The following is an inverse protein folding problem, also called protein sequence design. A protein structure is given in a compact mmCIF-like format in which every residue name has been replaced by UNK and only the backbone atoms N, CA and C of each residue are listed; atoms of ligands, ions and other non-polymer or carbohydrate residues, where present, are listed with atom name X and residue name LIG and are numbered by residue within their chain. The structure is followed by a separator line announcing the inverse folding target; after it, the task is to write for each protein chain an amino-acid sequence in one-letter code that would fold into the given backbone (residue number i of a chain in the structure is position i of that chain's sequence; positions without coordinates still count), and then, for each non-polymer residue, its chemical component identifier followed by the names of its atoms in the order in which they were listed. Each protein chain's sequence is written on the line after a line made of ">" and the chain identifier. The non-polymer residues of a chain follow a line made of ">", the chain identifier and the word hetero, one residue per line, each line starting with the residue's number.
data_IF_743948225958
#
_entry.id   IF_743948225958
#
_cell.length_a   1.000
_cell.length_b   1.000
_cell.length_c   1.000
_cell.angle_alpha   90.00
_cell.angle_beta   90.00
_cell.angle_gamma   90.00
#
_symmetry.space_group_name_H-M   'P 1'
#
loop_
_entity.id
_entity.type
_entity.pdbx_description
1 polymer ?
#
# COMPACT_ATOMS: atom_id res chain seq x y z
N UNK A 1 -25.01 11.31 -0.66
CA UNK A 1 -24.29 11.42 0.24
C UNK A 1 -23.61 11.88 -0.88
N UNK A 2 -22.63 12.85 -0.93
CA UNK A 2 -21.71 12.91 -1.83
C UNK A 2 -20.84 12.27 -1.15
N UNK A 3 -19.72 12.10 -1.56
CA UNK A 3 -18.40 10.56 -1.40
C UNK A 3 -18.42 10.97 0.20
N UNK A 4 -17.80 9.62 0.78
CA UNK A 4 -17.75 9.82 2.12
C UNK A 4 -16.59 11.20 2.41
N UNK A 5 -16.89 11.62 3.51
CA UNK A 5 -15.93 12.65 3.73
C UNK A 5 -14.86 12.03 3.99
N UNK A 6 -13.56 12.58 3.95
CA UNK A 6 -12.23 12.19 3.89
C UNK A 6 -12.21 11.94 4.77
N UNK A 7 -11.39 10.78 5.23
CA UNK A 7 -10.49 10.29 6.98
C UNK A 7 -9.89 11.02 7.50
N UNK A 8 -9.85 11.83 8.20
CA UNK A 8 -8.88 12.55 9.20
C UNK A 8 -7.60 11.86 9.16
N UNK A 9 -7.50 10.37 9.24
CA UNK A 9 -6.49 9.73 9.32
C UNK A 9 -5.68 10.08 8.14
N UNK A 10 -6.26 9.93 7.27
CA UNK A 10 -5.57 9.49 5.74
C UNK A 10 -5.03 11.11 5.14
N UNK A 11 -5.65 11.84 5.88
CA UNK A 11 -4.96 14.03 5.50
C UNK A 11 -3.32 13.07 6.49
N UNK A 12 -3.73 12.99 7.49
CA UNK A 12 -2.37 12.91 8.19
C UNK A 12 -1.36 11.57 7.66
N UNK A 13 -1.44 11.48 6.58
CA UNK A 13 -0.47 10.67 5.76
C UNK A 13 0.73 11.51 5.53
N UNK A 14 2.11 10.98 5.26
CA UNK A 14 2.99 12.25 4.83
C UNK A 14 2.79 12.94 3.60
N UNK A 15 3.03 13.76 3.88
CA UNK A 15 2.75 14.69 2.17
C UNK A 15 3.66 14.09 0.89
N UNK A 16 4.26 13.36 1.45
CA UNK A 16 5.49 12.65 0.06
C UNK A 16 4.13 11.49 -0.69
N UNK A 17 3.09 10.99 -0.25
CA UNK A 17 2.70 9.97 -0.68
C UNK A 17 1.47 10.71 -1.57
N UNK A 18 1.82 9.95 -2.92
CA UNK A 18 0.92 10.75 -4.06
C UNK A 18 -0.79 10.59 -3.92
N UNK A 19 -2.05 11.16 -3.74
CA UNK A 19 -3.19 10.86 -3.72
C UNK A 19 -3.32 9.82 -4.22
N UNK A 20 -3.34 9.53 -5.09
CA UNK A 20 -2.97 7.83 -5.65
C UNK A 20 -2.51 6.81 -4.42
N UNK A 21 -1.57 6.61 -4.21
CA UNK A 21 -1.36 6.27 -2.82
C UNK A 21 -2.18 6.19 -1.88
N UNK A 22 -2.44 7.41 -1.09
CA UNK A 22 -3.77 7.80 0.04
C UNK A 22 -4.99 7.03 -0.53
N UNK A 23 -4.98 6.68 -1.42
CA UNK A 23 -6.49 5.32 -1.68
C UNK A 23 -6.06 4.43 -2.07
N UNK A 24 -4.88 3.65 -2.23
CA UNK A 24 -4.42 2.29 -2.22
C UNK A 24 -4.49 2.49 -0.61
N UNK A 25 -3.89 2.86 -0.11
CA UNK A 25 -3.74 2.51 1.62
C UNK A 25 -4.93 2.56 2.64
N UNK A 26 -6.11 3.38 2.16
CA UNK A 26 -7.69 3.38 2.47
C UNK A 26 -7.95 1.93 2.03
N UNK A 27 -7.76 1.42 0.76
CA UNK A 27 -8.18 0.04 0.10
C UNK A 27 -7.70 -0.90 1.17
N UNK A 28 -6.26 -0.81 1.56
CA UNK A 28 -5.79 -1.58 2.12
C UNK A 28 -6.31 -2.09 3.77
N UNK A 29 -6.69 -1.01 4.10
CA UNK A 29 -7.02 -0.75 5.57
C UNK A 29 -8.42 -1.37 5.35
N UNK A 30 -9.31 -1.19 4.51
CA UNK A 30 -10.50 -1.94 4.67
C UNK A 30 -10.77 -3.07 4.06
N UNK A 31 -9.45 -3.69 3.69
CA UNK A 31 -9.41 -5.48 3.04
C UNK A 31 -9.50 -5.08 1.42
N UNK A 32 -9.70 -4.44 0.67
CA UNK A 32 -10.37 -4.42 -0.74
C UNK A 32 -11.57 -4.05 -0.81
N UNK A 33 -12.46 -4.33 -2.01
CA UNK A 33 -11.54 -4.98 -3.03
C UNK A 33 -10.83 -4.01 -3.74
N UNK A 34 -9.61 -5.25 -4.63
CA UNK A 34 -8.88 -4.19 -5.49
C UNK A 34 -9.08 -4.19 -6.78
N UNK A 35 -8.87 -3.45 -7.51
CA UNK A 35 -8.58 -3.29 -8.60
C UNK A 35 -7.74 -3.95 -9.77
N UNK A 36 -6.81 -4.68 -9.01
CA UNK A 36 -6.10 -5.49 -9.74
C UNK A 36 -5.55 -6.90 -9.22
N UNK A 37 -5.69 -7.83 -9.88
CA UNK A 37 -5.41 -9.05 -9.23
C UNK A 37 -4.40 -9.72 -8.71
N UNK A 38 -3.05 -8.21 -8.92
CA UNK A 38 -1.95 -8.50 -8.48
C UNK A 38 -1.84 -8.08 -6.75
N UNK A 39 -3.04 -7.19 -6.63
CA UNK A 39 -2.92 -6.61 -5.43
C UNK A 39 -2.99 -7.53 -4.25
N UNK A 40 -2.12 -7.69 -2.87
CA UNK A 40 -1.89 -8.51 -1.81
C UNK A 40 -1.70 -9.38 -2.27
N UNK A 41 -0.72 -9.73 -3.71
CA UNK A 41 0.29 -10.62 -3.57
C UNK A 41 1.44 -10.61 -2.57
N UNK A 42 2.24 -11.64 -2.51
CA UNK A 42 3.49 -11.64 -1.83
C UNK A 42 4.38 -10.84 -2.87
N UNK A 43 5.34 -9.96 -1.95
CA UNK A 43 6.19 -8.92 -2.62
C UNK A 43 7.53 -10.14 -1.89
N UNK A 44 8.50 -10.85 -3.02
CA UNK A 44 9.46 -11.23 -2.51
C UNK A 44 10.97 -10.83 -1.63
N UNK A 45 11.54 -9.28 -1.93
CA UNK A 45 12.31 -8.82 -1.73
C UNK A 45 13.66 -9.81 -1.79
N UNK A 46 13.41 -9.51 -3.13
CA UNK A 46 15.02 -10.53 -3.27
C UNK A 46 15.91 -9.64 -3.77
N UNK A 47 15.90 -8.36 -3.43
CA UNK A 47 17.28 -7.57 -3.87
C UNK A 47 17.41 -7.07 -2.67
N UNK A 48 17.00 -7.15 -1.08
CA UNK A 48 17.04 -7.38 -0.23
C UNK A 48 16.86 -5.76 0.12
N UNK A 49 16.40 -5.02 -0.71
CA UNK A 49 15.84 -3.50 0.04
C UNK A 49 15.31 -3.79 1.12
N UNK A 50 14.51 -4.28 1.75
CA UNK A 50 13.98 -4.43 3.08
C UNK A 50 14.73 -5.48 3.48
N UNK A 51 14.19 -5.25 5.17
CA UNK A 51 14.84 -6.58 6.18
C UNK A 51 14.15 -7.74 5.63
N UNK A 52 15.35 -8.31 6.32
CA UNK A 52 14.69 -10.06 5.85
C UNK A 52 13.60 -10.28 6.59
N UNK A 53 12.65 -10.79 6.19
CA UNK A 53 11.61 -11.82 6.65
C UNK A 53 11.03 -12.75 5.65
N UNK A 54 10.51 -13.67 6.70
CA UNK A 54 9.75 -15.18 6.03
C UNK A 54 9.07 -14.60 5.10
N UNK A 55 9.43 -16.24 3.91
CA UNK A 55 8.71 -15.64 2.72
C UNK A 55 6.71 -15.49 3.32
N UNK A 56 6.47 -14.53 2.31
CA UNK A 56 4.76 -14.09 2.68
C UNK A 56 4.79 -12.65 3.66
N UNK A 57 5.53 -12.25 4.17
CA UNK A 57 5.55 -11.56 5.46
C UNK A 57 5.30 -10.39 4.33
N UNK A 58 5.70 -9.85 3.45
CA UNK A 58 5.50 -8.79 2.49
C UNK A 58 4.42 -9.11 1.23
N UNK A 59 3.62 -7.77 1.31
CA UNK A 59 2.39 -7.69 0.14
C UNK A 59 2.74 -6.86 -0.19
N UNK A 60 2.25 -6.52 -1.79
CA UNK A 60 2.15 -5.74 -2.58
C UNK A 60 1.13 -5.02 -3.12
N UNK A 61 0.97 -3.83 -3.61
CA UNK A 61 -0.55 -3.15 -4.11
C UNK A 61 -0.19 -2.80 -5.27
N UNK A 62 -1.13 -2.09 -6.24
CA UNK A 62 -0.71 -1.44 -7.00
C UNK A 62 -1.35 0.11 -6.46
N UNK A 63 -0.34 0.96 -7.16
CA UNK A 63 -0.82 2.46 -7.16
C UNK A 63 -1.02 3.23 -8.50
N UNK A 64 -2.40 3.74 -8.54
CA UNK A 64 -2.16 4.16 -9.83
C UNK A 64 -1.35 5.42 -10.21
N UNK A 65 -0.95 5.08 -11.59
CA UNK A 65 -0.57 6.60 -12.31
C UNK A 65 -1.18 6.95 -13.21
N UNK A 66 -1.62 8.47 -12.80
CA UNK A 66 -2.66 9.44 -13.76
C UNK A 66 -2.04 9.48 -15.17
N UNK A 67 -3.17 9.01 -15.83
CA UNK A 67 -2.42 9.29 -17.64
C UNK A 67 -1.91 7.64 -17.88
N UNK A 68 -0.98 6.84 -17.13
CA UNK A 68 -0.63 5.90 -17.90
C UNK A 68 -1.39 4.39 -19.01
N UNK A 69 -2.29 4.40 -18.45
CA UNK A 69 -3.29 3.61 -19.68
C UNK A 69 -2.95 2.01 -18.54
N UNK A 70 -2.32 1.24 -17.74
CA UNK A 70 -1.20 0.57 -17.43
C UNK A 70 -0.75 0.68 -15.73
N UNK A 71 -0.26 -0.49 -15.50
CA UNK A 71 0.07 -0.59 -13.74
C UNK A 71 0.86 0.23 -13.85
N UNK A 72 1.70 1.13 -14.72
CA UNK A 72 3.18 1.71 -14.20
C UNK A 72 3.91 1.13 -13.15
N UNK A 73 4.41 1.91 -12.67
CA UNK A 73 5.78 1.48 -11.76
C UNK A 73 5.48 1.66 -10.29
N UNK A 74 4.10 2.44 -9.72
CA UNK A 74 3.78 3.08 -8.14
C UNK A 74 3.56 1.34 -7.60
N UNK A 75 4.28 1.70 -6.51
CA UNK A 75 3.30 0.32 -5.33
C UNK A 75 3.58 0.91 -3.79
N UNK A 76 2.58 0.56 -3.25
CA UNK A 76 2.75 0.60 -1.81
C UNK A 76 2.89 -1.31 -1.00
N UNK A 77 4.42 -1.69 -0.83
CA UNK A 77 4.63 -2.82 -0.11
C UNK A 77 4.24 -2.53 1.65
N UNK A 78 3.31 -3.98 1.91
CA UNK A 78 3.34 -3.75 3.53
C UNK A 78 3.66 -5.31 4.57
N UNK A 79 4.13 -5.07 5.34
CA UNK A 79 4.60 -6.56 6.28
C UNK A 79 4.23 -6.29 7.19
N UNK A 80 3.99 -7.67 7.75
CA UNK A 80 3.03 -8.31 8.44
C UNK A 80 0.95 -8.55 8.21
N UNK A 81 0.25 -9.06 8.78
CA UNK A 81 -0.96 -9.30 9.03
C UNK A 81 -1.60 -9.16 10.38
N UNK A 82 -2.47 -8.24 10.62
CA UNK A 82 -2.37 -6.91 9.77
C UNK A 82 -0.93 -6.00 9.64
N UNK A 83 -0.97 -5.08 8.58
CA UNK A 83 0.36 -4.38 8.52
C UNK A 83 0.86 -3.54 9.70
N UNK A 84 2.13 -4.56 10.15
CA UNK A 84 3.45 -3.43 10.98
C UNK A 84 3.96 -2.35 10.14
N UNK A 85 4.57 -2.55 8.91
CA UNK A 85 5.19 -1.57 8.20
C UNK A 85 4.63 -1.28 7.18
N UNK A 86 4.68 -0.06 6.00
CA UNK A 86 4.12 0.42 5.16
C UNK A 86 5.22 0.91 4.69
N UNK A 87 5.56 0.78 3.21
CA UNK A 87 6.23 1.44 2.12
C UNK A 87 5.95 1.68 0.91
N UNK A 88 6.04 3.12 0.48
CA UNK A 88 5.88 3.03 -0.93
C UNK A 88 7.25 3.38 -1.83
N UNK A 89 7.09 2.91 -3.36
CA UNK A 89 7.68 2.86 -3.79
C UNK A 89 7.50 3.83 -5.33
N UNK A 90 8.02 4.29 -6.22
CA UNK A 90 7.77 4.95 -7.79
C UNK A 90 8.44 4.36 -8.37
N UNK A 91 9.33 3.65 -8.27
CA UNK A 91 10.84 3.06 -9.55
C UNK A 91 10.05 1.44 -9.27
N UNK A 92 9.37 1.08 -9.26
CA UNK A 92 9.33 -0.41 -9.18
C UNK A 92 9.94 -1.05 -8.74
N UNK A 93 10.30 -1.11 -6.78
CA UNK A 93 10.60 -1.91 -5.95
C UNK A 93 12.34 -1.19 -5.84
N UNK A 94 12.62 -0.36 -6.37
CA UNK A 94 14.19 -0.34 -6.62
C UNK A 94 14.48 0.82 -5.17
N UNK A 95 13.61 1.75 -4.55
CA UNK A 95 13.60 2.37 -3.80
C UNK A 95 12.28 2.81 -2.98
N UNK A 96 12.54 2.69 -1.57
CA UNK A 96 11.36 2.66 -1.07
C UNK A 96 11.49 3.83 -0.14
N UNK A 97 10.44 4.22 0.59
CA UNK A 97 9.74 5.17 1.44
C UNK A 97 9.01 4.13 2.90
N UNK A 98 9.66 4.20 3.43
CA UNK A 98 8.58 4.16 4.89
C UNK A 98 8.21 5.27 4.93
N UNK A 99 6.85 4.63 5.91
CA UNK A 99 5.55 6.17 6.35
C UNK A 99 5.00 5.14 7.50
N UNK A 100 4.11 6.17 8.15
CA UNK A 100 3.44 5.37 9.05
C UNK A 100 2.12 5.74 8.84
N UNK A 101 1.24 4.82 9.44
CA UNK A 101 -0.74 5.07 8.55
C UNK A 101 -0.92 5.88 10.52
N UNK A 102 -0.27 5.82 11.39
CA UNK A 102 -0.54 6.81 12.14
C UNK A 102 -1.98 6.46 12.73
N UNK A 103 -3.67 6.70 13.34
CA UNK A 103 -4.75 6.13 13.85
C UNK A 103 -5.27 5.62 12.75
N UNK A 104 -4.82 5.45 11.47
CA UNK A 104 -5.79 4.59 10.11
C UNK A 104 -6.02 3.58 10.74
N UNK A 105 -7.48 2.81 11.22
CA UNK A 105 -7.78 1.64 11.61
C UNK A 105 -7.25 0.59 10.66
N UNK A 106 -6.76 -0.41 10.66
CA UNK A 106 -6.00 -1.49 9.39
C UNK A 106 -6.11 -2.92 9.92
N UNK A 107 -7.35 -3.21 11.02
CA UNK A 107 -7.26 -4.19 11.80
C UNK A 107 -8.41 -5.42 9.98
N UNK A 108 -8.70 -4.99 9.10
CA UNK A 108 -9.21 -5.37 7.75
C UNK A 108 -7.98 -5.30 6.96
N UNK A 109 -6.48 -4.83 7.20
CA UNK A 109 -5.73 -4.98 6.10
C UNK A 109 -5.09 -6.68 6.42
N UNK A 110 -4.72 -7.08 4.93
CA UNK A 110 -4.04 -8.88 4.98
C UNK A 110 -5.46 -9.59 5.56
N UNK A 111 -6.88 -9.38 5.59
CA UNK A 111 -7.99 -10.20 5.60
C UNK A 111 -7.77 -11.49 4.25
N UNK A 112 -7.88 -12.15 4.54
CA UNK A 112 -8.31 -12.95 2.95
C UNK A 112 -9.78 -12.90 2.34
N UNK A 113 -9.05 -13.13 1.66
CA UNK A 113 -10.61 -12.82 0.52
C UNK A 113 -10.77 -14.37 0.74
#
# INVERSE_FOLDING_TARGET
>A
MGPAAADPALDALPSFLPAEARSTVALIARGGPFPYHQDGGTFGNREGHLPNKPRGYYREYTVDTPGAGHRAARRIVTGGTPPEVWYYTDDHYDTFRSFDVGALDVSHAGSSR
#
